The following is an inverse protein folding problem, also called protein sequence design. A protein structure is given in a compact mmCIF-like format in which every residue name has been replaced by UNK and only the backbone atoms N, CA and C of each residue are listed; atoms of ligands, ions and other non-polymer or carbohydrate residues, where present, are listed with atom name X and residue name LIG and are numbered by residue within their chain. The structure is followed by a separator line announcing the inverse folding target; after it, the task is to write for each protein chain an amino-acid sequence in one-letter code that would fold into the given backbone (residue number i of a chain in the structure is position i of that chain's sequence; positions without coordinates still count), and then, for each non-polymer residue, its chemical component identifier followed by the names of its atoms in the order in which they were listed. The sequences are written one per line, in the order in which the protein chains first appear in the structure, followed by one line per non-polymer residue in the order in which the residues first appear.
data_IF_474370581524
#
_entry.id   IF_474370581524
#
_cell.length_a   1.000
_cell.length_b   1.000
_cell.length_c   1.000
_cell.angle_alpha   90.00
_cell.angle_beta   90.00
_cell.angle_gamma   90.00
#
_symmetry.space_group_name_H-M   'P 1'
#
loop_
_entity.id
_entity.type
_entity.pdbx_description
1 polymer ?
#
# COMPACT_ATOMS: atom_id res chain seq x y z
N UNK A 1 5.30 22.87 13.02
CA UNK A 1 5.46 21.24 13.41
C UNK A 1 3.99 20.88 13.44
N UNK A 2 3.71 20.57 12.51
CA UNK A 2 2.49 19.60 12.43
C UNK A 2 2.07 18.03 12.35
N UNK A 3 1.55 17.41 12.82
CA UNK A 3 1.51 15.66 12.83
C UNK A 3 0.08 15.23 11.86
N UNK A 4 0.61 14.57 11.18
CA UNK A 4 -0.45 14.07 10.27
C UNK A 4 -0.79 12.16 11.42
N UNK A 5 -1.75 12.23 11.65
CA UNK A 5 -2.16 10.70 12.79
C UNK A 5 -2.29 9.67 12.12
N UNK A 6 -1.96 8.78 11.56
CA UNK A 6 -2.21 7.60 11.03
C UNK A 6 -4.00 6.81 11.58
N UNK A 7 -4.18 6.52 10.24
CA UNK A 7 -5.88 5.61 10.84
C UNK A 7 -5.32 3.95 11.07
N UNK A 8 -5.30 3.85 12.15
CA UNK A 8 -5.45 2.42 12.61
C UNK A 8 -6.84 1.76 13.12
N UNK A 9 -7.20 1.02 12.06
CA UNK A 9 -8.85 -0.01 12.65
C UNK A 9 -8.11 -1.49 12.42
N UNK A 10 -7.85 -1.70 13.53
CA UNK A 10 -7.39 -3.37 13.90
C UNK A 10 -8.03 -3.97 12.93
N UNK A 11 -9.22 -3.75 12.87
CA UNK A 11 -10.31 -4.79 12.18
C UNK A 11 -10.56 -4.49 10.78
N UNK A 12 -9.46 -3.78 10.17
CA UNK A 12 -9.73 -3.58 8.75
C UNK A 12 -8.97 -4.81 7.97
N UNK A 13 -10.11 -5.20 6.59
CA UNK A 13 -9.43 -5.94 6.37
C UNK A 13 -9.05 -5.95 5.24
N UNK A 14 -8.06 -6.13 3.63
CA UNK A 14 -7.71 -5.99 2.16
C UNK A 14 -8.38 -7.08 1.25
N UNK A 15 -9.15 -6.55 1.03
CA UNK A 15 -10.21 -8.08 0.66
C UNK A 15 -9.43 -7.62 -1.39
N UNK A 16 -9.23 -8.90 -1.91
CA UNK A 16 -9.13 -8.28 -3.35
C UNK A 16 -10.40 -9.62 -4.25
N UNK A 17 -10.73 -8.91 -5.81
CA UNK A 17 -11.90 -9.40 -6.38
C UNK A 17 -10.88 -9.51 -7.82
N UNK A 18 -10.89 -10.67 -8.49
CA UNK A 18 -10.28 -10.68 -9.97
C UNK A 18 -11.62 -10.92 -10.86
N UNK A 19 -11.65 -9.92 -11.59
CA UNK A 19 -12.93 -10.42 -12.87
C UNK A 19 -12.40 -10.10 -14.11
N UNK A 20 -13.23 -10.48 -15.12
CA UNK A 20 -13.13 -10.19 -16.76
C UNK A 20 -14.00 -9.11 -17.14
N UNK A 21 -13.73 -8.43 -17.68
CA UNK A 21 -15.03 -6.95 -18.06
C UNK A 21 -15.35 -7.81 -19.79
N UNK A 22 -17.06 -7.57 -19.82
CA UNK A 22 -17.23 -7.78 -21.55
C UNK A 22 -16.34 -8.24 -22.26
N UNK A 23 -15.40 -7.21 -22.64
CA UNK A 23 -13.84 -7.44 -23.59
C UNK A 23 -12.93 -8.20 -23.14
N UNK A 24 -13.55 -9.39 -22.28
CA UNK A 24 -12.55 -10.52 -21.78
C UNK A 24 -11.25 -9.98 -21.14
N UNK A 25 -11.30 -8.26 -20.93
CA UNK A 25 -10.19 -7.70 -20.17
C UNK A 25 -9.88 -8.03 -18.58
N UNK A 26 -9.38 -8.14 -18.48
CA UNK A 26 -9.20 -8.64 -16.84
C UNK A 26 -8.96 -7.46 -15.89
N UNK A 27 -9.26 -7.53 -14.87
CA UNK A 27 -9.51 -6.18 -13.61
C UNK A 27 -9.29 -6.79 -12.43
N UNK A 28 -8.73 -5.87 -11.39
CA UNK A 28 -8.67 -6.53 -10.00
C UNK A 28 -9.37 -5.16 -9.15
N UNK A 29 -9.94 -5.44 -8.42
CA UNK A 29 -10.08 -4.17 -7.21
C UNK A 29 -9.91 -4.75 -5.85
N UNK A 30 -9.32 -3.80 -4.77
CA UNK A 30 -8.95 -3.64 -4.03
C UNK A 30 -10.39 -2.67 -3.22
N UNK A 31 -10.54 -4.01 -1.73
CA UNK A 31 -12.11 -3.18 -0.96
C UNK A 31 -10.80 -3.62 0.26
N UNK A 32 -10.96 -1.96 1.26
CA UNK A 32 -10.28 -2.29 2.62
C UNK A 32 -12.25 -2.20 3.27
N UNK A 33 -12.13 -2.98 3.92
CA UNK A 33 -13.83 -3.47 4.64
C UNK A 33 -12.88 -3.34 5.72
N UNK A 34 -13.95 -2.56 6.86
CA UNK A 34 -14.25 -2.98 8.63
C UNK A 34 -14.94 -4.43 8.84
N UNK A 35 -14.23 -5.79 9.25
CA UNK A 35 -14.92 -6.44 9.40
C UNK A 35 -15.99 -6.95 10.16
N UNK A 36 -15.62 -5.99 11.23
CA UNK A 36 -17.21 -5.69 12.23
C UNK A 36 -18.02 -4.77 11.76
N UNK A 37 -18.68 -4.01 10.68
CA UNK A 37 -19.78 -2.88 10.59
C UNK A 37 -19.61 -3.24 9.19
N UNK A 38 -18.94 -4.12 8.44
CA UNK A 38 -19.01 -4.32 6.56
C UNK A 38 -18.40 -2.76 5.99
N UNK A 39 -18.62 -1.93 6.81
CA UNK A 39 -18.29 -0.73 6.14
C UNK A 39 -17.07 -1.07 5.31
N UNK A 40 -17.21 -0.34 3.71
CA UNK A 40 -16.09 -0.44 2.93
C UNK A 40 -15.32 1.19 3.20
N UNK A 41 -13.97 0.88 3.74
CA UNK A 41 -13.69 2.23 4.19
C UNK A 41 -13.25 3.01 2.61
N UNK A 42 -12.47 2.13 1.59
CA UNK A 42 -11.59 2.85 0.45
C UNK A 42 -11.75 1.11 -0.44
N UNK A 43 -11.83 1.69 -1.84
CA UNK A 43 -11.68 0.82 -3.00
C UNK A 43 -11.10 1.52 -3.77
N UNK A 44 -10.01 0.38 -4.59
CA UNK A 44 -9.38 0.96 -5.94
C UNK A 44 -9.27 -0.30 -6.91
N UNK A 45 -9.77 0.50 -8.14
CA UNK A 45 -9.86 -0.84 -9.45
C UNK A 45 -8.36 -0.28 -10.16
N UNK A 46 -8.15 -1.61 -10.71
CA UNK A 46 -7.06 -1.62 -11.54
C UNK A 46 -7.39 -2.77 -12.99
N UNK A 47 -7.29 -1.77 -14.17
CA UNK A 47 -7.61 -2.51 -15.05
C UNK A 47 -6.88 -3.20 -16.08
N UNK A 48 -6.52 -4.14 -16.38
CA UNK A 48 -5.85 -5.12 -17.20
C UNK A 48 -4.85 -5.72 -16.23
N UNK A 49 -5.59 -6.14 -15.11
CA UNK A 49 -4.52 -6.78 -13.94
C UNK A 49 -4.68 -7.85 -14.28
N UNK A 50 -3.54 -8.47 -14.18
CA UNK A 50 -3.79 -10.55 -13.88
C UNK A 50 -2.78 -10.72 -12.44
N UNK A 51 -3.72 -11.42 -11.96
CA UNK A 51 -2.96 -12.61 -11.16
C UNK A 51 -1.62 -12.72 -11.18
N UNK A 52 -1.25 -13.34 -10.01
CA UNK A 52 -1.47 -13.90 -9.07
C UNK A 52 -1.06 -11.97 -8.14
N UNK A 53 -1.92 -11.92 -7.29
CA UNK A 53 -1.47 -10.75 -6.41
C UNK A 53 -1.35 -11.00 -5.00
N UNK A 54 -0.13 -10.49 -5.07
CA UNK A 54 0.63 -10.72 -3.81
C UNK A 54 0.33 -9.29 -2.40
N UNK A 55 0.06 -9.23 -1.37
CA UNK A 55 -0.78 -8.57 -0.36
C UNK A 55 0.38 -8.34 0.46
N UNK A 56 0.41 -7.29 1.11
CA UNK A 56 1.12 -7.26 2.44
C UNK A 56 0.04 -6.15 3.29
N UNK A 57 -0.62 -6.19 4.06
CA UNK A 57 -1.32 -4.84 4.96
C UNK A 57 -0.68 -4.90 6.41
N UNK A 58 -0.29 -3.93 6.71
CA UNK A 58 0.27 -3.83 8.05
C UNK A 58 0.08 -2.32 8.64
N UNK A 59 -0.02 -2.18 9.66
CA UNK A 59 -0.35 -1.33 10.26
C UNK A 59 -1.74 -0.29 9.61
N UNK A 60 -1.12 1.08 8.84
CA UNK A 60 -1.95 2.23 8.34
C UNK A 60 -1.70 1.88 7.19
N UNK A 61 -1.17 0.95 6.66
CA UNK A 61 -0.58 0.78 5.04
C UNK A 61 -0.50 -0.49 4.55
N UNK A 62 -1.16 -0.62 2.89
CA UNK A 62 -1.15 -2.19 1.87
C UNK A 62 -0.25 -1.81 0.80
N UNK A 63 0.53 -3.00 0.67
CA UNK A 63 1.22 -2.67 -0.40
C UNK A 63 0.74 -4.02 -1.02
N UNK A 64 0.83 -4.05 -2.52
CA UNK A 64 0.47 -5.27 -3.38
C UNK A 64 0.92 -4.87 -4.86
N UNK A 65 1.08 -6.18 -5.43
CA UNK A 65 1.87 -6.50 -6.60
C UNK A 65 1.14 -6.83 -7.69
N UNK A 66 0.94 -6.62 -8.67
CA UNK A 66 0.36 -7.26 -9.79
C UNK A 66 0.73 -6.98 -11.15
N UNK A 67 0.72 -7.96 -11.88
CA UNK A 67 1.15 -7.39 -13.48
C UNK A 67 0.06 -6.74 -14.13
N UNK A 68 0.48 -5.38 -15.18
CA UNK A 68 -0.53 -5.03 -15.72
C UNK A 68 0.13 -5.14 -17.51
N UNK A 69 -1.08 -5.86 -17.54
CA UNK A 69 -1.08 -6.54 -18.86
C UNK A 69 -0.79 -5.26 -20.33
N UNK A 70 -1.56 -3.78 -19.94
CA UNK A 70 -1.16 -2.89 -20.90
C UNK A 70 0.27 -2.52 -21.13
N UNK A 71 0.74 -1.97 -19.60
CA UNK A 71 2.43 -2.14 -19.83
C UNK A 71 3.04 -3.12 -20.02
N UNK A 72 3.15 -4.41 -20.15
CA UNK A 72 3.59 -5.73 -19.87
C UNK A 72 4.73 -5.83 -18.45
N UNK A 73 4.50 -4.97 -17.46
CA UNK A 73 5.25 -5.04 -16.32
C UNK A 73 4.69 -5.45 -14.98
N UNK A 74 5.50 -5.48 -14.12
CA UNK A 74 5.10 -5.74 -12.97
C UNK A 74 4.74 -4.51 -12.01
N UNK A 75 3.86 -4.28 -11.38
CA UNK A 75 3.40 -3.03 -10.59
C UNK A 75 3.33 -3.21 -9.39
N UNK A 76 4.21 -2.42 -7.97
CA UNK A 76 3.29 -2.56 -6.63
C UNK A 76 3.18 -1.32 -6.18
N UNK A 77 1.50 -1.21 -5.96
CA UNK A 77 0.61 -0.12 -5.50
C UNK A 77 0.81 -0.36 -3.87
N UNK A 78 1.03 0.96 -3.38
CA UNK A 78 1.47 1.38 -1.67
C UNK A 78 -0.01 2.37 -1.69
N UNK A 79 -0.41 2.05 -0.19
CA UNK A 79 -1.68 2.72 0.06
C UNK A 79 -1.47 3.04 1.87
N UNK A 80 -1.34 4.49 2.11
CA UNK A 80 -1.38 4.61 3.68
C UNK A 80 -2.72 5.41 3.08
N UNK A 81 -3.39 5.59 4.77
CA UNK A 81 -4.67 5.68 5.45
C UNK A 81 -4.22 6.65 6.84
N UNK A 82 -5.17 7.75 6.47
CA UNK A 82 -4.44 8.72 7.71
C UNK A 82 -5.66 9.74 8.48
N UNK A 83 -6.27 9.98 9.63
CA UNK A 83 -6.83 10.76 10.12
C UNK A 83 -6.74 11.87 9.38
N UNK A 84 -5.32 12.41 9.40
CA UNK A 84 -5.06 13.82 8.97
C UNK A 84 -4.27 14.63 10.28
N UNK A 85 -5.29 15.87 10.64
CA UNK A 85 -3.96 16.54 11.75
C UNK A 85 -5.02 16.73 13.16
N UNK A 86 -5.91 16.52 13.34
CA UNK A 86 -6.20 16.19 14.11
C UNK A 86 -6.53 14.52 14.38
N UNK A 87 -6.62 14.31 15.89
CA UNK A 87 -7.01 12.30 16.36
C UNK A 87 -8.12 12.20 16.81
N UNK A 88 -9.23 11.35 16.46
CA UNK A 88 -10.64 11.43 16.70
C UNK A 88 -10.95 10.60 18.27
N UNK A 89 -9.88 9.88 18.55
CA UNK A 89 -9.53 9.09 19.74
C UNK A 89 -8.34 8.53 20.15
N UNK A 90 -7.67 9.36 21.28
CA UNK A 90 -6.70 8.94 21.71
C UNK A 90 -6.47 7.89 22.67
N UNK A 91 -7.41 7.04 23.06
CA UNK A 91 -7.62 5.90 24.36
C UNK A 91 -8.16 4.39 23.45
N UNK A 92 -9.09 4.45 22.72
CA UNK A 92 -10.05 3.15 22.23
C UNK A 92 -10.05 3.75 20.53
N UNK A 93 -9.94 2.42 20.16
CA UNK A 93 -10.88 2.29 18.74
C UNK A 93 -11.95 1.37 19.09
N UNK A 94 -12.84 1.96 18.23
CA UNK A 94 -14.28 1.06 17.78
C UNK A 94 -14.52 1.35 16.47
N UNK A 95 -15.45 -0.02 15.76
CA UNK A 95 -15.39 -0.10 14.54
C UNK A 95 -17.38 0.49 14.53
N UNK A 96 -17.41 0.69 15.38
CA UNK A 96 -19.00 1.40 15.45
C UNK A 96 -19.14 2.83 15.83
N UNK A 97 -18.09 3.50 16.09
CA UNK A 97 -17.48 4.67 16.13
C UNK A 97 -16.46 5.63 16.11
N UNK A 98 -15.99 5.18 14.37
CA UNK A 98 -15.03 4.87 13.69
C UNK A 98 -14.22 6.45 13.46
N UNK A 99 -13.28 7.05 13.20
CA UNK A 99 -13.04 8.20 13.21
C UNK A 99 -13.16 8.93 11.76
N UNK A 100 -12.91 9.87 11.46
CA UNK A 100 -13.88 10.34 10.16
C UNK A 100 -13.20 9.47 8.42
N UNK A 101 -13.89 9.60 7.38
CA UNK A 101 -13.21 8.75 6.46
C UNK A 101 -11.92 9.22 6.45
N UNK A 102 -10.95 8.50 6.20
CA UNK A 102 -9.37 8.32 6.38
C UNK A 102 -8.56 9.06 4.72
N UNK A 103 -8.16 9.98 4.89
CA UNK A 103 -6.88 10.73 3.84
C UNK A 103 -6.27 9.57 3.11
N UNK A 104 -6.37 9.25 1.72
CA UNK A 104 -5.90 8.22 1.15
C UNK A 104 -5.17 8.31 0.25
N UNK A 105 -3.38 8.09 0.70
CA UNK A 105 -2.06 8.21 -0.34
C UNK A 105 -1.86 7.53 -0.81
N UNK A 106 -1.89 7.41 -2.06
CA UNK A 106 -1.78 6.42 -3.44
C UNK A 106 -1.12 6.43 -3.96
N UNK A 107 -0.02 5.46 -4.39
CA UNK A 107 1.18 5.32 -5.30
C UNK A 107 1.51 4.29 -6.10
N UNK A 108 1.89 4.04 -7.21
CA UNK A 108 2.05 3.01 -8.14
C UNK A 108 3.43 3.19 -8.14
N UNK A 109 4.46 1.80 -8.29
CA UNK A 109 5.40 1.66 -8.64
C UNK A 109 5.80 0.61 -9.81
N UNK A 110 6.71 1.00 -10.52
CA UNK A 110 7.11 -0.10 -11.19
C UNK A 110 8.44 -1.07 -10.72
N UNK A 111 8.07 -2.44 -11.15
CA UNK A 111 8.90 -3.15 -10.34
C UNK A 111 9.55 -4.48 -11.56
N UNK A 112 11.23 -4.20 -12.04
CA UNK A 112 11.74 -4.94 -13.12
C UNK A 112 11.49 -7.06 -13.09
N UNK A 113 11.15 -7.44 -11.48
CA UNK A 113 10.92 -9.06 -11.66
C UNK A 113 9.90 -8.98 -11.46
N UNK A 114 9.14 -10.67 -11.73
CA UNK A 114 8.41 -11.26 -11.18
C UNK A 114 8.31 -10.98 -9.54
N UNK A 115 6.62 -11.36 -8.84
CA UNK A 115 6.86 -11.11 -7.68
C UNK A 115 6.20 -12.71 -7.39
N UNK A 116 6.99 -13.67 -6.53
CA UNK A 116 6.16 -14.93 -6.17
C UNK A 116 5.63 -14.94 -4.55
N UNK A 117 6.10 -14.16 -3.77
CA UNK A 117 6.10 -13.94 -2.40
C UNK A 117 6.46 -12.45 -2.01
N UNK A 118 5.50 -11.71 -1.00
CA UNK A 118 5.58 -10.72 -0.14
C UNK A 118 5.49 -11.07 1.23
N UNK A 119 6.37 -10.15 2.31
CA UNK A 119 5.90 -10.29 3.78
C UNK A 119 6.71 -9.13 4.17
N UNK A 120 6.03 -8.48 5.03
CA UNK A 120 6.70 -7.14 6.03
C UNK A 120 7.42 -8.06 7.50
N UNK A 121 9.04 -6.85 7.76
CA UNK A 121 9.25 -7.46 8.63
C UNK A 121 8.42 -7.68 9.85
N UNK A 122 8.86 -8.20 11.01
CA UNK A 122 7.48 -7.64 12.53
C UNK A 122 8.97 -7.64 13.23
N UNK A 123 8.77 -6.79 14.55
CA UNK A 123 9.83 -6.57 15.55
C UNK A 123 8.59 -6.77 16.55
N UNK A 124 9.08 -6.84 18.00
CA UNK A 124 8.51 -6.98 18.97
C UNK A 124 7.61 -5.43 19.02
N UNK A 125 8.67 -4.14 19.35
CA UNK A 125 8.27 -2.87 19.48
C UNK A 125 7.86 -2.57 18.16
N UNK A 126 7.99 -2.59 17.48
CA UNK A 126 7.72 -1.93 15.52
C UNK A 126 8.61 -0.74 15.53
N UNK A 127 9.66 -0.72 16.61
CA UNK A 127 10.59 0.81 16.41
C UNK A 127 11.61 0.34 15.25
N UNK A 128 11.88 -0.69 14.70
CA UNK A 128 12.91 -0.82 13.53
C UNK A 128 12.29 -0.37 12.42
N UNK A 129 13.20 0.45 11.30
CA UNK A 129 12.61 0.22 10.19
C UNK A 129 11.46 -0.86 9.49
N UNK A 130 10.67 -0.75 9.27
CA UNK A 130 9.94 -1.64 7.99
C UNK A 130 10.69 -1.75 7.06
N UNK A 131 10.83 -3.42 6.43
CA UNK A 131 11.24 -3.91 5.19
C UNK A 131 10.06 -4.89 4.88
N UNK A 132 9.98 -4.98 3.18
CA UNK A 132 9.31 -6.08 2.33
C UNK A 132 10.03 -6.94 2.05
N UNK A 133 9.94 -7.95 2.18
CA UNK A 133 10.70 -9.21 1.80
C UNK A 133 10.13 -9.54 0.46
N UNK A 134 10.51 -9.57 -0.77
CA UNK A 134 10.22 -10.06 -2.32
C UNK A 134 10.66 -11.34 -2.22
N UNK A 135 10.03 -12.61 -2.68
CA UNK A 135 10.64 -13.80 -3.15
C UNK A 135 10.70 -13.67 -4.62
N UNK A 136 11.67 -13.53 -5.53
CA UNK A 136 11.77 -13.39 -6.61
C UNK A 136 11.50 -15.23 -7.20
N UNK A 137 11.32 -15.07 -8.68
CA UNK A 137 11.38 -16.64 -9.35
C UNK A 137 12.46 -17.21 -9.96
N UNK A 138 14.08 -16.51 -9.44
CA UNK A 138 15.13 -17.10 -9.21
C UNK A 138 15.48 -17.70 -7.92
N UNK A 139 14.75 -17.56 -6.99
CA UNK A 139 14.94 -18.20 -5.38
C UNK A 139 15.45 -16.81 -4.72
N UNK A 140 15.69 -15.79 -5.52
CA UNK A 140 16.20 -14.97 -4.66
C UNK A 140 15.44 -14.20 -3.26
N UNK A 141 15.69 -13.88 -2.39
CA UNK A 141 15.08 -13.03 -1.84
C UNK A 141 15.54 -11.19 -1.50
N UNK A 142 14.80 -10.24 -2.09
CA UNK A 142 14.65 -9.53 -2.04
C UNK A 142 14.58 -8.47 -0.64
N UNK A 143 15.04 -7.87 -0.45
CA UNK A 143 14.51 -7.01 0.76
C UNK A 143 14.60 -5.34 0.75
N UNK A 144 13.58 -5.05 0.50
CA UNK A 144 13.15 -3.15 0.18
C UNK A 144 12.52 -3.10 1.18
N UNK A 145 13.42 -1.64 1.46
CA UNK A 145 12.51 -0.11 2.37
C UNK A 145 11.68 0.35 2.50
N UNK A 146 10.59 0.24 2.98
CA UNK A 146 9.15 0.83 3.12
C UNK A 146 8.93 2.14 2.82
N UNK A 147 10.08 3.02 2.91
CA UNK A 147 10.59 4.04 2.64
C UNK A 147 10.48 4.44 0.86
N UNK A 148 11.03 3.57 -0.02
CA UNK A 148 10.86 3.51 -1.28
C UNK A 148 9.45 3.48 -1.51
N UNK A 149 8.38 2.69 -1.10
CA UNK A 149 7.21 2.46 -1.59
C UNK A 149 6.12 3.37 -0.39
N UNK A 150 7.05 5.00 0.11
CA UNK A 150 5.60 5.55 0.62
C UNK A 150 4.91 6.34 -0.56
N UNK A 151 3.74 6.66 -0.40
CA UNK A 151 3.11 6.83 -1.62
C UNK A 151 2.75 8.54 -1.14
N UNK A 152 3.30 9.24 -0.59
CA UNK A 152 3.61 10.36 -0.39
C UNK A 152 4.80 11.15 -1.06
N UNK A 153 5.44 10.57 -1.82
CA UNK A 153 6.75 10.76 -2.54
C UNK A 153 6.35 11.32 -3.56
N UNK A 154 6.59 13.10 -4.00
CA UNK A 154 6.08 13.87 -4.63
C UNK A 154 6.94 13.86 -6.03
N UNK A 155 6.16 14.14 -7.02
CA UNK A 155 7.06 14.22 -8.59
C UNK A 155 7.82 15.30 -8.22
N UNK A 156 7.29 16.47 -7.92
CA UNK A 156 7.90 17.72 -7.96
C UNK A 156 8.51 18.10 -6.42
N UNK A 157 9.24 18.03 -5.73
CA UNK A 157 9.53 18.14 -4.60
C UNK A 157 9.41 19.98 -3.98
N UNK A 158 8.85 20.00 -3.03
CA UNK A 158 8.28 21.18 -2.49
C UNK A 158 9.38 21.21 -0.93
N UNK A 159 9.51 22.51 -0.81
CA UNK A 159 10.27 23.22 0.39
C UNK A 159 9.87 21.95 1.94
N UNK A 160 8.50 21.78 2.21
CA UNK A 160 8.08 20.99 2.91
C UNK A 160 8.20 19.77 3.29
N UNK A 161 8.31 18.94 1.73
CA UNK A 161 8.86 17.69 1.38
C UNK A 161 10.18 17.38 1.76
N UNK A 162 10.72 18.44 1.47
CA UNK A 162 12.61 17.79 2.11
C UNK A 162 13.12 18.27 3.43
N UNK A 163 12.06 18.96 3.92
CA UNK A 163 12.16 19.29 5.27
C UNK A 163 11.31 18.40 6.16
N UNK A 164 10.60 17.01 5.63
CA UNK A 164 10.17 15.61 6.06
C UNK A 164 11.70 14.58 5.47
N UNK A 165 12.04 14.90 4.76
CA UNK A 165 12.88 13.84 4.04
C UNK A 165 12.62 13.08 3.19
N UNK A 166 11.37 13.61 2.40
CA UNK A 166 10.38 12.82 1.48
C UNK A 166 11.57 12.65 0.20
N UNK A 167 12.13 11.45 -0.19
CA UNK A 167 12.48 11.37 -1.32
C UNK A 167 11.84 11.18 -2.89
N UNK A 168 11.61 11.75 -3.25
CA UNK A 168 11.38 12.07 -5.10
C UNK A 168 10.26 10.97 -5.41
N UNK A 169 9.39 11.04 -6.10
CA UNK A 169 9.02 9.76 -6.39
C UNK A 169 9.95 9.73 -8.30
N UNK A 170 9.98 8.48 -8.14
CA UNK A 170 10.66 7.64 -8.86
C UNK A 170 9.96 6.29 -9.44
N UNK A 171 9.12 6.28 -10.66
CA UNK A 171 8.44 5.03 -10.59
C UNK A 171 8.91 3.61 -10.84
N UNK A 172 10.15 3.92 -11.20
CA UNK A 172 11.05 2.43 -11.67
C UNK A 172 11.92 2.58 -9.69
N UNK A 173 11.66 1.29 -8.88
CA UNK A 173 12.12 0.90 -7.89
C UNK A 173 13.81 0.41 -8.32
N UNK A 174 14.47 1.33 -7.30
CA UNK A 174 16.08 1.04 -7.87
C UNK A 174 16.78 -0.39 -6.87
N UNK A 175 15.73 -1.38 -7.45
CA UNK A 175 16.41 -3.27 -6.79
C UNK A 175 17.33 -3.23 -8.21
N UNK A 176 18.13 -4.28 -7.88
CA UNK A 176 19.13 -4.74 -8.88
C UNK A 176 18.79 -6.46 -8.76
N UNK A 177 19.06 -6.43 -10.16
CA UNK A 177 17.73 -7.46 -10.83
C UNK A 177 19.22 -9.14 -10.59
#
# INVERSE_FOLDING_TARGET
RSVLYKYLNPNLAAVFTVGMDSMQKTFCNLYLVDVITGFVVYTASHKRCRPPIHVVHSENWVVYSFYNEKSRRMEISSLELFEGMYQSNTTAFSSFAPPPLPLIEHQTFIFPNLVISMADTITERGMTSKHILIVLPSGGILELPKTFLDPRRPIHPLPEHREEGLIPYIPELPVMA
#
